data_IF_310611698935
#
_entry.id   IF_310611698935
#
_cell.length_a   1.000
_cell.length_b   1.000
_cell.length_c   1.000
_cell.angle_alpha   90.00
_cell.angle_beta   90.00
_cell.angle_gamma   90.00
#
_symmetry.space_group_name_H-M   'P 1'
#
loop_
_entity.id
_entity.type
_entity.pdbx_description
1 polymer ?
#
# COMPACT_ATOMS: atom_id res chain seq x y z
N UNK A 1 -15.00 -3.36 7.03
CA UNK A 1 -16.09 -3.14 6.45
C UNK A 1 -17.42 -3.58 6.85
N UNK A 2 -18.54 -2.86 6.63
CA UNK A 2 -19.89 -3.59 7.62
C UNK A 2 -20.28 -5.22 7.16
N UNK A 3 -20.28 -5.30 5.99
CA UNK A 3 -20.09 -6.63 4.79
C UNK A 3 -19.59 -6.05 3.56
N UNK A 4 -19.92 -7.57 2.77
CA UNK A 4 -19.03 -7.72 1.45
C UNK A 4 -19.15 -6.04 0.68
N UNK A 5 -20.12 -5.38 0.94
CA UNK A 5 -20.56 -4.52 -0.23
C UNK A 5 -20.55 -2.85 0.32
N UNK A 6 -20.62 -2.67 1.86
CA UNK A 6 -21.08 -1.58 2.38
C UNK A 6 -19.81 -1.23 3.28
N UNK A 7 -19.49 0.24 3.07
CA UNK A 7 -18.44 0.53 3.96
C UNK A 7 -18.37 1.51 5.07
N UNK A 8 -17.75 1.76 6.17
CA UNK A 8 -18.08 2.88 6.71
C UNK A 8 -16.68 3.32 7.11
N UNK A 9 -16.38 4.90 6.46
CA UNK A 9 -15.20 5.45 6.10
C UNK A 9 -15.40 7.04 7.12
N UNK A 10 -14.85 7.28 7.92
CA UNK A 10 -15.30 8.64 8.80
C UNK A 10 -16.26 9.20 9.24
N UNK A 11 -17.02 7.91 9.58
CA UNK A 11 -18.17 8.36 10.28
C UNK A 11 -19.49 8.28 8.91
N UNK A 12 -19.00 7.83 8.26
CA UNK A 12 -19.76 7.58 6.67
C UNK A 12 -19.87 6.50 5.89
N UNK A 13 -21.29 6.14 6.46
CA UNK A 13 -21.55 4.77 5.71
C UNK A 13 -22.27 4.87 4.04
N UNK A 14 -21.45 4.31 3.11
CA UNK A 14 -21.80 3.67 2.03
C UNK A 14 -21.39 2.42 1.21
N UNK A 15 -21.75 2.64 -0.12
CA UNK A 15 -21.88 0.96 -1.00
C UNK A 15 -21.36 1.08 -2.01
N UNK A 16 -20.86 -0.24 -2.35
CA UNK A 16 -20.21 -0.24 -3.94
C UNK A 16 -21.43 -1.22 -4.67
N UNK A 17 -22.45 -0.98 -5.06
CA UNK A 17 -23.28 -2.01 -5.55
C UNK A 17 -22.51 -1.92 -7.30
N UNK A 18 -22.68 -0.76 -7.86
CA UNK A 18 -22.22 -0.66 -8.96
C UNK A 18 -20.82 -0.04 -9.57
N UNK A 19 -20.39 -0.16 -10.53
CA UNK A 19 -19.19 0.54 -11.29
C UNK A 19 -19.00 1.87 -10.84
N UNK A 20 -20.36 3.17 -11.18
CA UNK A 20 -20.37 4.20 -10.41
C UNK A 20 -19.93 4.59 -9.46
N UNK A 21 -20.41 3.49 -8.24
CA UNK A 21 -19.81 3.89 -6.94
C UNK A 21 -18.63 4.13 -6.72
N UNK A 22 -17.85 3.49 -6.86
CA UNK A 22 -16.48 3.27 -6.80
C UNK A 22 -15.79 5.00 -7.16
N UNK A 23 -16.09 5.93 -7.89
CA UNK A 23 -15.72 7.31 -7.61
C UNK A 23 -16.94 8.16 -7.44
N UNK A 24 -17.89 8.21 -7.00
CA UNK A 24 -18.90 8.85 -6.68
C UNK A 24 -18.85 9.89 -6.47
N UNK A 25 -19.05 11.27 -7.04
CA UNK A 25 -18.29 12.50 -7.09
C UNK A 25 -19.66 13.00 -5.72
N UNK A 26 -20.41 12.52 -4.90
CA UNK A 26 -20.92 13.02 -3.88
C UNK A 26 -20.46 12.96 -2.81
N UNK A 27 -19.33 11.71 -2.82
CA UNK A 27 -18.44 11.44 -1.35
C UNK A 27 -17.50 12.34 -1.25
N UNK A 28 -16.69 12.30 0.07
CA UNK A 28 -15.79 13.14 -0.06
C UNK A 28 -14.75 12.13 -0.76
N UNK A 29 -13.35 13.11 -1.10
CA UNK A 29 -12.54 12.50 -1.86
C UNK A 29 -11.58 12.02 -0.70
N UNK A 30 -11.38 11.96 0.61
CA UNK A 30 -10.75 11.57 1.64
C UNK A 30 -12.13 10.28 1.76
N UNK A 31 -12.90 10.00 1.79
CA UNK A 31 -13.76 9.03 1.62
C UNK A 31 -13.62 7.87 0.52
N UNK A 32 -13.37 8.61 -0.11
CA UNK A 32 -13.14 7.73 -1.47
C UNK A 32 -11.38 6.91 -1.81
N UNK A 33 -10.79 7.64 -1.28
CA UNK A 33 -9.41 7.21 -1.22
C UNK A 33 -9.57 5.78 -0.36
N UNK A 34 -10.06 6.39 0.97
CA UNK A 34 -10.52 4.79 2.05
C UNK A 34 -10.52 3.71 1.37
N UNK A 35 -11.87 4.33 0.53
CA UNK A 35 -12.48 2.74 -0.37
C UNK A 35 -10.94 1.83 -1.16
N UNK A 36 -10.46 2.80 -1.72
CA UNK A 36 -9.46 2.68 -2.62
C UNK A 36 -8.12 2.02 -1.68
N UNK A 37 -7.98 2.12 -0.53
CA UNK A 37 -6.60 1.63 0.39
C UNK A 37 -7.02 0.04 0.58
N UNK A 38 -8.42 -0.59 0.65
CA UNK A 38 -8.18 -1.69 0.68
C UNK A 38 -7.83 -1.99 2.51
N UNK A 39 -7.31 -1.61 3.24
CA UNK A 39 -7.25 -1.81 4.52
C UNK A 39 -7.82 -2.82 5.65
N UNK A 40 -9.07 -2.89 5.02
CA UNK A 40 -9.55 -4.46 5.50
C UNK A 40 -8.96 -5.59 5.46
N UNK A 41 -8.18 -5.78 3.74
CA UNK A 41 -7.32 -6.89 4.16
C UNK A 41 -5.99 -7.23 5.24
N UNK A 42 -5.74 -6.30 5.74
CA UNK A 42 -4.74 -6.56 7.13
C UNK A 42 -5.72 -6.28 8.36
N UNK A 43 -6.49 -6.07 8.43
CA UNK A 43 -7.55 -5.91 9.65
C UNK A 43 -7.91 -7.68 10.51
N UNK A 44 -7.97 -7.60 11.22
CA UNK A 44 -8.25 -8.32 12.56
C UNK A 44 -8.94 -9.34 12.20
N UNK A 45 -9.60 -10.45 12.08
CA UNK A 45 -9.82 -11.62 11.36
C UNK A 45 -10.40 -11.38 9.81
N UNK A 46 -9.26 -10.96 9.40
CA UNK A 46 -9.44 -11.18 7.81
C UNK A 46 -9.88 -12.00 7.04
N UNK A 47 -9.04 -13.72 7.97
CA UNK A 47 -9.71 -15.13 7.23
C UNK A 47 -11.08 -14.78 7.18
N UNK A 48 -11.67 -14.24 7.82
CA UNK A 48 -13.41 -14.95 7.73
C UNK A 48 -13.98 -13.80 6.88
N UNK A 49 -13.20 -13.20 6.07
CA UNK A 49 -13.52 -11.86 5.02
C UNK A 49 -12.86 -12.73 3.63
N UNK A 50 -12.06 -13.53 3.26
CA UNK A 50 -11.32 -13.71 2.62
C UNK A 50 -12.50 -13.85 1.12
N UNK A 51 -13.37 -14.55 1.33
CA UNK A 51 -14.17 -14.62 0.12
C UNK A 51 -14.87 -13.27 -0.39
N UNK A 52 -15.37 -12.03 0.66
CA UNK A 52 -15.43 -10.81 0.28
C UNK A 52 -14.63 -9.95 -0.18
N UNK A 53 -13.06 -10.22 0.13
CA UNK A 53 -12.64 -9.73 -0.58
C UNK A 53 -11.76 -10.20 -1.72
N UNK A 54 -11.46 -11.41 -1.96
CA UNK A 54 -11.64 -12.00 -3.21
C UNK A 54 -12.72 -11.28 -4.40
N UNK A 55 -13.65 -11.56 -4.07
CA UNK A 55 -14.79 -10.88 -4.59
C UNK A 55 -14.99 -9.21 -5.00
N UNK A 56 -14.26 -8.56 -4.03
CA UNK A 56 -14.23 -7.07 -4.20
C UNK A 56 -13.09 -6.70 -5.00
N UNK A 57 -11.82 -7.27 -4.83
CA UNK A 57 -10.72 -7.17 -5.67
C UNK A 57 -11.08 -7.35 -6.91
N UNK A 58 -11.60 -8.58 -7.57
CA UNK A 58 -12.31 -9.05 -8.64
C UNK A 58 -13.04 -7.96 -9.57
N UNK A 59 -13.99 -7.35 -9.09
CA UNK A 59 -14.29 -6.35 -9.16
C UNK A 59 -13.74 -5.02 -9.09
N UNK A 60 -13.13 -4.94 -8.51
CA UNK A 60 -12.29 -3.65 -8.78
C UNK A 60 -11.33 -3.42 -9.71
N UNK A 61 -10.31 -4.73 -9.97
CA UNK A 61 -9.82 -4.82 -11.37
C UNK A 61 -10.63 -4.94 -12.79
N UNK A 62 -11.97 -5.22 -12.29
CA UNK A 62 -12.87 -5.22 -13.61
C UNK A 62 -13.49 -4.23 -13.69
N UNK A 63 -13.73 -3.41 -12.74
CA UNK A 63 -14.37 -2.18 -12.77
C UNK A 63 -13.62 -0.40 -12.95
N UNK A 64 -12.61 -0.68 -12.57
CA UNK A 64 -11.54 0.25 -12.51
C UNK A 64 -10.67 0.31 -13.34
N UNK A 65 -10.83 1.57 -14.78
CA UNK A 65 -9.17 1.24 -15.32
C UNK A 65 -8.71 1.93 -15.24
N UNK A 66 -7.57 1.12 -15.89
CA UNK A 66 -5.90 2.04 -15.27
C UNK A 66 -5.81 3.20 -15.99
N UNK A 67 -5.12 4.14 -14.73
CA UNK A 67 -4.85 5.67 -14.62
C UNK A 67 -6.03 6.59 -14.86
N UNK A 68 -7.40 5.90 -13.97
CA UNK A 68 -8.16 6.82 -14.27
C UNK A 68 -9.58 6.80 -13.15
N UNK A 69 -9.88 7.99 -12.90
CA UNK A 69 -10.16 8.37 -11.27
C UNK A 69 -9.85 8.24 -9.94
N UNK A 70 -10.39 8.04 -9.12
CA UNK A 70 -9.76 8.51 -7.61
C UNK A 70 -8.43 7.57 -6.86
N UNK A 71 -8.94 6.18 -7.59
CA UNK A 71 -8.48 4.71 -7.30
C UNK A 71 -7.00 4.57 -7.63
N UNK A 72 -6.88 5.23 -8.94
CA UNK A 72 -5.58 5.34 -9.77
C UNK A 72 -5.19 6.39 -9.77
N UNK A 73 -5.08 7.38 -8.30
CA UNK A 73 -3.78 8.45 -7.98
C UNK A 73 -3.29 7.99 -7.22
N UNK A 74 -1.62 8.28 -6.95
CA UNK A 74 -0.38 7.57 -6.26
C UNK A 74 -0.45 7.26 -5.12
N UNK A 75 -1.45 8.06 -3.98
CA UNK A 75 -1.30 8.18 -2.77
C UNK A 75 -2.27 6.71 -2.15
N UNK A 76 -3.66 6.51 -2.70
CA UNK A 76 -4.16 5.31 -2.67
C UNK A 76 -3.94 3.92 -3.58
N UNK A 77 -2.87 4.46 -4.33
CA UNK A 77 -2.49 3.39 -5.54
C UNK A 77 -1.29 2.47 -4.77
N UNK A 78 -1.00 3.23 -3.60
CA UNK A 78 0.78 2.93 -2.95
C UNK A 78 -0.31 2.21 -1.77
N UNK A 79 -0.83 2.63 -1.12
CA UNK A 79 -1.69 1.92 -0.26
C UNK A 79 -2.30 0.50 -0.92
N UNK A 80 -3.35 0.44 -1.89
CA UNK A 80 -3.81 -0.57 -1.98
C UNK A 80 -2.42 -1.77 -2.69
N UNK A 81 -1.30 -1.70 -3.19
CA UNK A 81 -0.58 -2.35 -2.93
C UNK A 81 0.24 -2.90 -2.56
N UNK A 82 0.46 -2.25 -1.27
CA UNK A 82 1.13 -2.65 0.09
C UNK A 82 0.11 -3.25 0.73
N UNK A 83 -1.37 -3.07 0.95
CA UNK A 83 -1.95 -4.17 1.43
C UNK A 83 -2.47 -5.56 0.63
N UNK A 84 -2.85 -5.06 -0.61
CA UNK A 84 -2.83 -6.47 -1.51
C UNK A 84 -1.80 -7.59 -0.98
N UNK A 85 -0.69 -6.99 -0.97
CA UNK A 85 0.80 -7.95 -0.64
C UNK A 85 1.22 -8.59 0.69
N UNK A 86 0.61 -7.19 1.28
CA UNK A 86 0.45 -8.03 2.78
C UNK A 86 -0.37 -8.97 3.10
N UNK A 87 -1.52 -8.94 2.52
CA UNK A 87 -2.58 -9.98 2.50
C UNK A 87 -2.19 -11.34 1.97
N UNK A 88 -1.25 -11.66 0.55
CA UNK A 88 -1.05 -12.39 -0.15
C UNK A 88 0.24 -12.52 0.62
N UNK A 89 0.88 -12.85 1.13
CA UNK A 89 2.34 -13.04 1.85
C UNK A 89 1.36 -13.75 3.59
N UNK A 90 0.64 -12.82 4.11
CA UNK A 90 0.07 -13.27 4.98
C UNK A 90 -0.85 -14.75 4.89
N UNK A 91 -1.02 -14.93 4.12
CA UNK A 91 -2.02 -16.39 3.47
C UNK A 91 -1.03 -17.42 2.93
N UNK A 92 0.10 -17.12 2.25
CA UNK A 92 0.87 -17.90 1.60
C UNK A 92 2.00 -18.52 2.77
N UNK A 93 2.21 -17.83 4.05
CA UNK A 93 2.85 -18.13 5.65
C UNK A 93 2.32 -19.03 5.93
N UNK A 94 0.46 -19.63 5.63
CA UNK A 94 -0.45 -20.88 6.16
C UNK A 94 -0.58 -21.49 5.06
N UNK A 95 -0.15 -21.48 3.95
CA UNK A 95 -0.08 -22.29 2.41
C UNK A 95 -1.31 -22.02 1.80
N UNK A 96 -1.83 -20.63 1.66
CA UNK A 96 -2.69 -20.71 0.98
C UNK A 96 -2.39 -19.24 0.16
N UNK A 97 -3.01 -19.32 -1.68
CA UNK A 97 -2.98 -18.91 -2.09
C UNK A 97 -4.42 -17.94 -2.32
N UNK A 98 -4.28 -16.74 -2.17
CA UNK A 98 -5.72 -15.92 -1.71
C UNK A 98 -5.78 -14.95 -3.38
N UNK A 99 -4.70 -14.65 -3.64
CA UNK A 99 -4.52 -13.47 -5.41
C UNK A 99 -4.66 -14.29 -6.76
N UNK A 100 -5.34 -14.37 -7.66
CA UNK A 100 -5.53 -14.60 -8.58
C UNK A 100 -4.64 -14.21 -9.36
N UNK A 101 -4.59 -15.02 -10.97
CA UNK A 101 -3.50 -14.13 -11.63
C UNK A 101 -3.94 -12.96 -12.33
N UNK A 102 -5.41 -12.62 -12.49
CA UNK A 102 -5.76 -11.12 -12.47
C UNK A 102 -5.58 -10.12 -11.76
N UNK A 103 -5.58 -10.63 -9.97
CA UNK A 103 -5.03 -9.43 -9.45
C UNK A 103 -3.88 -9.32 -9.16
N UNK A 104 -2.44 -10.53 -9.58
CA UNK A 104 -1.43 -10.25 -9.90
C UNK A 104 -0.67 -9.22 -10.97
N UNK A 105 -1.65 -9.47 -11.87
CA UNK A 105 -1.23 -8.24 -12.99
C UNK A 105 -1.84 -7.39 -13.08
N UNK A 106 -2.58 -7.35 -12.32
CA UNK A 106 -3.36 -5.74 -12.03
C UNK A 106 -2.12 -5.38 -10.71
N UNK A 107 -1.36 -5.64 -9.80
CA UNK A 107 -0.62 -5.13 -9.09
C UNK A 107 0.51 -5.04 -10.02
N UNK A 108 1.28 -5.55 -10.51
CA UNK A 108 2.42 -5.25 -11.76
C UNK A 108 1.75 -3.96 -12.37
N UNK A 109 0.48 -4.12 -13.11
CA UNK A 109 -0.19 -2.49 -13.62
C UNK A 109 -0.03 -1.53 -12.58
N UNK A 110 -0.57 -1.52 -11.76
CA UNK A 110 -0.28 -0.33 -10.27
C UNK A 110 1.02 0.17 -10.34
N UNK A 111 2.17 -0.85 -9.84
CA UNK A 111 3.14 -0.63 -9.54
C UNK A 111 4.02 0.01 -11.18
N UNK A 112 3.75 -0.22 -12.08
CA UNK A 112 4.50 0.42 -13.33
C UNK A 112 3.63 1.85 -13.13
N UNK A 113 2.54 1.72 -13.16
CA UNK A 113 1.88 3.36 -13.29
C UNK A 113 2.32 4.34 -12.12
N UNK A 114 2.57 3.50 -10.91
CA UNK A 114 2.47 4.29 -10.03
C UNK A 114 4.41 5.00 -9.75
N UNK A 115 4.94 4.32 -10.35
CA UNK A 115 6.57 3.63 -11.04
C UNK A 115 6.60 5.67 -11.70
N UNK A 116 5.97 5.76 -12.59
CA UNK A 116 5.93 7.07 -13.91
C UNK A 116 4.93 7.84 -12.60
N UNK A 117 3.93 8.11 -11.64
CA UNK A 117 3.10 8.90 -11.28
C UNK A 117 3.87 9.37 -9.39
N UNK A 118 4.86 9.01 -9.12
CA UNK A 118 5.53 9.29 -8.03
C UNK A 118 5.08 11.18 -7.80
N UNK A 119 4.90 10.95 -6.11
CA UNK A 119 4.36 12.04 -5.84
C UNK A 119 5.66 13.25 -5.35
N UNK A 120 6.64 13.23 -6.23
CA UNK A 120 7.82 13.92 -5.36
C UNK A 120 7.57 15.39 -5.20
N UNK A 121 6.53 15.92 -5.22
CA UNK A 121 6.19 17.18 -5.48
C UNK A 121 5.52 17.56 -3.72
N UNK A 122 5.05 16.50 -3.69
CA UNK A 122 4.00 16.55 -1.99
C UNK A 122 5.04 15.95 -0.66
N UNK A 123 5.89 15.63 -1.27
CA UNK A 123 7.27 14.91 -0.50
C UNK A 123 6.37 14.47 1.29
N UNK A 124 7.20 14.16 2.07
CA UNK A 124 6.66 13.57 3.26
C UNK A 124 5.74 11.89 3.14
N UNK A 125 4.96 12.11 3.67
CA UNK A 125 3.95 11.04 3.85
C UNK A 125 3.62 10.55 2.73
N UNK A 126 3.20 11.09 1.45
CA UNK A 126 3.05 10.81 0.24
C UNK A 126 4.13 10.14 -0.72
N UNK A 127 5.48 11.01 -0.73
CA UNK A 127 6.74 10.44 -1.41
C UNK A 127 6.52 8.95 -0.67
N UNK A 128 6.56 9.03 0.45
CA UNK A 128 7.18 7.63 1.41
C UNK A 128 6.37 6.40 1.25
N UNK A 129 5.58 6.68 1.32
CA UNK A 129 4.10 5.42 0.47
C UNK A 129 4.48 5.20 -0.66
N UNK A 130 4.41 6.31 -1.73
CA UNK A 130 4.97 5.44 -3.04
C UNK A 130 6.77 5.00 -2.94
N UNK A 131 7.59 5.16 -2.34
CA UNK A 131 8.33 4.61 -2.05
C UNK A 131 8.55 3.08 -1.55
N UNK A 132 7.68 3.35 -0.39
CA UNK A 132 7.17 1.76 0.65
C UNK A 132 6.78 0.60 -0.68
N UNK A 133 5.31 1.29 -1.41
CA UNK A 133 4.79 0.68 -2.46
C UNK A 133 5.67 -0.14 -3.51
N UNK A 134 6.44 0.79 -4.17
CA UNK A 134 7.99 0.11 -4.72
C UNK A 134 8.81 -0.81 -4.26
N UNK A 135 9.46 -0.69 -2.60
CA UNK A 135 9.90 -2.15 -2.24
C UNK A 135 9.38 -3.05 -2.27
N UNK A 136 7.94 -2.96 -1.62
CA UNK A 136 7.37 -4.39 -1.86
C UNK A 136 6.65 -4.61 -3.09
N UNK A 137 6.82 -4.15 -3.44
CA UNK A 137 6.87 -4.98 -5.45
C UNK A 137 7.41 -5.32 -5.58
N UNK A 138 8.32 -4.53 -5.72
CA UNK A 138 10.01 -4.87 -5.69
C UNK A 138 10.73 -6.01 -5.34
N UNK A 139 10.09 -6.12 -4.26
CA UNK A 139 10.31 -7.82 -3.15
C UNK A 139 9.77 -9.05 -3.53
N UNK A 140 8.37 -8.40 -3.69
CA UNK A 140 6.97 -9.42 -3.86
C UNK A 140 7.04 -10.09 -5.49
N UNK A 141 7.32 -9.57 -6.93
CA UNK A 141 7.90 -10.11 -7.92
C UNK A 141 9.41 -10.36 -8.80
N UNK A 142 9.40 -11.00 -9.18
CA UNK A 142 10.35 -11.77 -9.71
C UNK A 142 10.82 -11.55 -11.05
N UNK A 143 11.85 -10.32 -11.42
CA UNK A 143 12.39 -10.29 -12.21
C UNK A 143 12.82 -9.02 -12.57
N UNK A 144 13.86 -8.75 -13.49
CA UNK A 144 14.46 -7.42 -13.55
C UNK A 144 13.62 -5.98 -13.65
N UNK A 145 12.42 -6.10 -13.53
CA UNK A 145 11.52 -5.05 -13.46
C UNK A 145 11.35 -4.98 -12.34
N UNK A 146 10.60 -5.54 -11.44
CA UNK A 146 11.17 -5.90 -9.79
C UNK A 146 12.22 -5.07 -9.32
N UNK A 147 13.40 -5.24 -9.62
CA UNK A 147 14.38 -4.79 -9.21
C UNK A 147 14.70 -3.41 -9.66
N UNK A 148 14.38 -2.87 -10.58
CA UNK A 148 14.01 -1.89 -10.81
C UNK A 148 13.31 -1.06 -10.19
N UNK A 149 12.20 -1.37 -9.51
CA UNK A 149 11.10 -0.91 -8.36
C UNK A 149 11.58 -0.95 -7.58
N UNK A 150 12.41 -1.73 -6.73
CA UNK A 150 13.61 -1.76 -5.74
C UNK A 150 14.03 -0.88 -5.61
N UNK A 151 15.23 -0.77 -6.51
CA UNK A 151 16.45 -0.02 -6.18
C UNK A 151 15.78 1.55 -6.14
N UNK A 152 14.74 1.88 -7.01
CA UNK A 152 14.25 2.85 -7.08
C UNK A 152 13.55 3.08 -5.32
N UNK A 153 12.64 2.40 -5.14
CA UNK A 153 11.73 2.50 -3.94
C UNK A 153 12.99 2.95 -2.90
N UNK A 154 14.13 1.55 -2.76
CA UNK A 154 14.91 2.02 -1.65
C UNK A 154 15.62 3.17 -1.50
N UNK A 155 15.95 3.57 -2.90
CA UNK A 155 16.86 4.95 -2.81
C UNK A 155 16.01 6.07 -2.49
N UNK A 156 14.42 6.04 -2.28
CA UNK A 156 13.47 7.28 -1.78
C UNK A 156 13.53 7.14 -0.37
N UNK A 157 13.68 5.97 0.20
CA UNK A 157 13.30 5.83 1.14
C UNK A 157 14.16 5.80 1.79
N UNK A 158 15.49 5.82 1.72
CA UNK A 158 16.80 6.61 2.30
C UNK A 158 17.03 7.69 2.56
N UNK A 159 16.87 8.64 1.10
CA UNK A 159 16.29 9.95 1.36
C UNK A 159 15.17 10.58 2.28
N UNK A 160 14.10 9.72 2.62
CA UNK A 160 12.77 10.33 3.25
C UNK A 160 13.40 10.44 4.70
N UNK A 161 14.07 9.00 4.89
CA UNK A 161 14.63 8.73 6.27
C UNK A 161 15.75 10.05 6.86
N UNK A 162 16.26 10.35 5.49
CA UNK A 162 17.28 11.82 6.38
C UNK A 162 16.35 12.86 6.60
N UNK A 163 15.33 12.82 6.03
CA UNK A 163 14.81 14.12 5.96
C UNK A 163 13.85 14.23 7.13
N UNK A 164 13.25 13.07 7.31
CA UNK A 164 11.98 13.20 8.36
C UNK A 164 12.47 12.73 9.34
N UNK A 165 13.41 12.02 10.13
CA UNK A 165 13.77 11.92 11.08
C UNK A 165 14.39 12.36 12.28
N UNK A 166 14.34 12.85 12.75
CA UNK A 166 14.91 14.18 13.86
C UNK A 166 16.31 12.89 14.60
N UNK A 167 17.19 13.86 15.10
CA UNK A 167 18.08 13.06 16.15
C UNK A 167 17.47 12.79 17.07
N UNK A 168 16.51 13.44 17.53
CA UNK A 168 15.97 11.97 18.82
C UNK A 168 14.96 11.23 18.41
N UNK A 169 14.77 10.77 17.10
CA UNK A 169 13.70 10.16 16.55
C UNK A 169 12.26 10.38 16.36
N UNK A 170 12.44 11.48 16.37
CA UNK A 170 11.08 12.36 16.55
C UNK A 170 10.95 12.92 14.75
N UNK A 171 9.80 12.53 14.27
CA UNK A 171 9.33 12.86 13.16
C UNK A 171 9.42 14.25 12.89
N UNK A 172 9.61 15.04 11.78
CA UNK A 172 9.96 15.88 11.49
C UNK A 172 8.63 17.48 11.63
N UNK A 173 7.23 16.73 10.96
CA UNK A 173 6.25 17.27 11.60
C UNK A 173 5.57 17.58 13.08
N UNK A 174 6.24 16.78 13.81
CA UNK A 174 6.08 16.84 15.45
C UNK A 174 4.17 16.42 15.99
N UNK A 175 4.08 15.89 15.01
CA UNK A 175 2.51 15.04 14.91
C UNK A 175 2.58 13.85 15.43
N UNK A 176 2.20 13.39 16.37
CA UNK A 176 2.49 11.58 16.75
C UNK A 176 1.47 11.24 15.80
N UNK A 177 0.22 11.88 14.97
CA UNK A 177 -0.23 10.85 14.55
C UNK A 177 1.02 10.43 13.33
N UNK A 178 0.96 11.18 12.33
CA UNK A 178 2.18 10.93 11.38
C UNK A 178 3.58 10.27 12.06
N UNK A 179 4.02 10.66 12.90
CA UNK A 179 4.68 9.56 13.96
C UNK A 179 4.53 7.93 13.66
N UNK A 180 3.49 8.10 14.33
CA UNK A 180 3.45 6.75 14.27
C UNK A 180 2.60 5.99 12.98
N UNK A 181 1.79 6.71 12.02
CA UNK A 181 1.86 6.18 10.67
C UNK A 181 3.47 5.64 9.74
N UNK A 182 3.87 6.83 9.63
CA UNK A 182 6.03 6.21 9.89
C UNK A 182 6.42 4.74 10.26
N UNK A 183 6.19 4.85 11.84
CA UNK A 183 6.54 3.99 12.24
C UNK A 183 6.12 2.77 11.98
N UNK A 184 4.60 2.31 11.79
CA UNK A 184 3.99 1.21 11.16
C UNK A 184 4.94 1.24 10.22
N UNK A 185 4.99 1.98 8.97
CA UNK A 185 5.67 1.57 7.82
C UNK A 185 7.19 0.90 7.62
N UNK A 186 7.53 1.52 8.81
CA UNK A 186 8.92 1.00 9.12
C UNK A 186 9.13 -0.13 9.77
N UNK A 187 7.94 -0.45 10.38
CA UNK A 187 7.75 -2.16 11.11
C UNK A 187 7.20 -2.89 9.53
N UNK A 188 7.04 -2.30 8.81
CA UNK A 188 6.21 -3.27 7.62
C UNK A 188 7.51 -3.87 6.82
N UNK A 189 8.81 -2.24 6.80
CA UNK A 189 9.57 -2.70 5.75
C UNK A 189 10.42 -3.53 6.09
N UNK A 190 10.81 -3.58 7.73
CA UNK A 190 11.39 -4.47 9.02
C UNK A 190 11.09 -6.13 8.54
N UNK A 191 9.78 -6.65 8.56
CA UNK A 191 9.07 -7.31 8.70
C UNK A 191 9.15 -8.04 7.32
N UNK A 192 8.86 -7.26 5.75
CA UNK A 192 9.44 -7.63 4.92
C UNK A 192 10.70 -8.28 4.58
N UNK A 193 12.40 -7.62 4.78
CA UNK A 193 13.17 -7.71 4.84
C UNK A 193 13.56 -9.17 5.49
N UNK A 194 12.58 -9.43 6.62
CA UNK A 194 12.82 -10.94 7.21
C UNK A 194 12.20 -12.12 6.49
N UNK A 195 11.06 -11.81 5.45
CA UNK A 195 10.64 -12.74 4.27
C UNK A 195 11.78 -12.42 3.46
N UNK A 196 12.39 -11.61 2.49
CA UNK A 196 12.96 -11.19 1.80
C UNK A 196 13.94 -10.65 1.63
N UNK A 197 14.86 -11.34 2.77
CA UNK A 197 16.84 -10.65 3.53
C UNK A 197 18.01 -10.30 2.34
N UNK A 198 17.33 -11.05 0.59
CA UNK A 198 18.37 -10.81 -0.16
C UNK A 198 17.88 -9.39 -0.73
N UNK A 199 17.04 -9.02 -0.63
CA UNK A 199 16.13 -7.99 -1.39
C UNK A 199 16.95 -6.09 -0.66
N UNK A 200 16.89 -6.40 0.69
CA UNK A 200 17.31 -5.46 1.67
C UNK A 200 19.43 -5.01 2.20
N UNK A 201 19.63 -3.83 1.68
CA UNK A 201 21.21 -4.09 2.06
C UNK A 201 21.07 -3.18 3.79
N UNK A 202 22.03 -4.22 4.26
CA UNK A 202 22.02 -3.40 5.68
C UNK A 202 22.43 -2.11 6.15
N UNK A 203 23.01 -1.14 5.14
CA UNK A 203 22.85 0.74 5.36
C UNK A 203 21.23 1.06 5.04
N UNK A 204 20.54 0.25 4.37
CA UNK A 204 18.97 0.55 4.90
C UNK A 204 18.40 0.17 6.05
N UNK A 205 18.63 -1.40 6.31
CA UNK A 205 18.09 -1.74 7.81
C UNK A 205 18.75 -0.94 9.14
N UNK A 206 20.32 -0.68 8.85
CA UNK A 206 19.99 0.33 10.16
C UNK A 206 19.60 1.65 10.14
N UNK A 207 19.33 2.43 8.96
CA UNK A 207 18.27 3.28 9.07
C UNK A 207 16.92 3.02 9.43
N UNK A 208 16.56 1.87 9.12
CA UNK A 208 15.08 1.73 9.95
C UNK A 208 15.10 1.38 11.46
N UNK A 209 16.06 0.52 11.85
CA UNK A 209 16.18 0.00 13.29
C UNK A 209 16.30 1.60 14.15
N UNK A 210 17.46 2.46 13.59
CA UNK A 210 17.38 3.64 14.30
C UNK A 210 15.67 4.45 14.41
N UNK A 211 14.93 4.35 13.55
CA UNK A 211 13.91 5.05 13.81
C UNK A 211 13.07 4.27 14.73
N UNK A 212 13.13 3.07 15.43
CA UNK A 212 12.16 2.14 16.28
C UNK A 212 13.09 1.95 17.56
#
# INVERSE_FOLDING_TARGET
>A
MENAETFRFLNVTDSVHTLANWDNPTQLKLWRYNLHYFDDLVACNVAVRSDWHRTLIARWVGENPPGFGTGWEPYPTSLRIVNWMKWSLAASARGESVLDTQALNSLATQTRWLRKKLEIHLLANHLWANAKALVFAGSFFEDAEAQRWLDKGIAILQCELQEQILRDGGHFERSPMYHAILLEDVLDLINLAQVFPDCFRLSLLDQLYHVT
#
